data_IF_546513378826
#
_entry.id   IF_546513378826
#
_cell.length_a   1.000
_cell.length_b   1.000
_cell.length_c   1.000
_cell.angle_alpha   90.00
_cell.angle_beta   90.00
_cell.angle_gamma   90.00
#
_symmetry.space_group_name_H-M   'P 1'
#
loop_
_entity.id
_entity.type
_entity.pdbx_description
1 polymer ?
#
# COMPACT_ATOMS: atom_id res chain seq x y z
N UNK A 1 7.16 -5.72 -1.60
CA UNK A 1 7.18 -4.38 -2.25
C UNK A 1 7.81 -3.12 -1.34
N UNK A 2 8.84 -2.53 -1.53
CA UNK A 2 9.89 -2.39 -0.49
C UNK A 2 10.53 -0.76 -1.32
N UNK A 3 10.48 0.42 0.14
CA UNK A 3 11.66 1.51 -0.47
C UNK A 3 13.13 0.99 -0.02
N UNK A 4 13.57 1.73 -0.96
CA UNK A 4 15.33 1.54 -0.76
C UNK A 4 15.93 2.71 -1.33
N UNK A 5 16.60 3.13 -0.34
CA UNK A 5 17.51 4.29 0.12
C UNK A 5 18.98 4.01 -0.85
N UNK A 6 19.44 4.42 -1.74
CA UNK A 6 20.97 4.45 -2.21
C UNK A 6 22.14 5.48 -1.89
N UNK A 7 22.29 5.07 -0.53
CA UNK A 7 23.12 5.78 0.36
C UNK A 7 24.52 5.67 0.50
N UNK A 8 25.37 6.94 0.58
CA UNK A 8 24.07 8.10 1.41
C UNK A 8 24.85 9.18 0.70
N UNK A 9 23.71 10.44 0.55
CA UNK A 9 23.54 11.46 0.39
C UNK A 9 25.04 12.02 0.21
N UNK A 10 25.10 13.16 -0.38
CA UNK A 10 26.63 14.25 -0.19
C UNK A 10 26.12 15.22 0.79
N UNK A 11 24.94 15.84 0.85
CA UNK A 11 24.89 16.30 1.78
C UNK A 11 23.91 15.33 3.58
N UNK A 12 24.67 16.24 4.43
CA UNK A 12 24.12 15.28 5.64
C UNK A 12 23.18 15.09 6.36
N UNK A 13 22.80 16.18 6.21
CA UNK A 13 21.30 16.47 6.62
C UNK A 13 20.46 15.90 5.92
N UNK A 14 20.37 15.68 4.36
CA UNK A 14 19.30 14.98 3.59
C UNK A 14 19.50 13.98 3.94
N UNK A 15 21.43 13.31 4.20
CA UNK A 15 21.07 11.45 4.57
C UNK A 15 19.79 11.53 5.96
N UNK A 16 20.83 12.04 6.86
CA UNK A 16 19.66 11.58 8.15
C UNK A 16 17.99 11.93 7.77
N UNK A 17 18.09 13.39 7.44
CA UNK A 17 16.74 12.95 7.00
C UNK A 17 15.90 12.18 6.69
N UNK A 18 16.76 11.27 5.15
CA UNK A 18 15.92 10.55 4.50
C UNK A 18 15.96 9.17 5.22
N UNK A 19 17.18 8.85 6.01
CA UNK A 19 16.87 7.67 7.47
C UNK A 19 15.70 7.56 8.39
N UNK A 20 15.51 8.93 8.77
CA UNK A 20 14.77 9.26 9.53
C UNK A 20 13.05 9.42 9.45
N UNK A 21 12.98 9.11 7.90
CA UNK A 21 11.89 9.64 7.25
C UNK A 21 11.76 7.61 6.75
N UNK A 22 12.66 7.59 6.71
CA UNK A 22 12.21 5.46 6.71
C UNK A 22 11.73 5.03 7.52
N UNK A 23 12.54 5.30 9.06
CA UNK A 23 11.57 4.66 9.93
C UNK A 23 10.53 5.30 10.35
N UNK A 24 10.46 6.29 10.09
CA UNK A 24 8.92 6.96 10.41
C UNK A 24 7.96 5.99 9.46
N UNK A 25 8.30 6.01 8.28
CA UNK A 25 7.18 5.07 6.92
C UNK A 25 7.33 3.60 7.28
N UNK A 26 8.26 2.50 7.55
CA UNK A 26 8.43 1.65 8.45
C UNK A 26 7.71 1.74 9.69
N UNK A 27 7.63 2.73 10.68
CA UNK A 27 7.07 2.45 11.62
C UNK A 27 5.69 2.58 11.90
N UNK A 28 5.13 3.29 11.20
CA UNK A 28 3.76 3.78 10.85
C UNK A 28 3.03 3.05 9.93
N UNK A 29 3.87 2.45 8.85
CA UNK A 29 2.90 1.60 7.73
C UNK A 29 3.59 0.10 8.01
N UNK A 30 4.49 -0.40 8.34
CA UNK A 30 4.97 -1.49 8.41
C UNK A 30 5.64 -1.86 6.39
N UNK A 31 6.17 -0.71 5.68
CA UNK A 31 6.19 -0.84 4.31
C UNK A 31 7.75 -0.78 4.88
N UNK A 32 8.58 -2.22 4.31
CA UNK A 32 9.71 -2.88 4.01
C UNK A 32 10.83 -1.61 3.95
N UNK A 33 11.64 -1.07 4.35
CA UNK A 33 12.74 -0.32 3.99
C UNK A 33 14.18 -1.22 3.88
N UNK A 34 15.03 -0.55 2.65
CA UNK A 34 16.30 -0.80 2.77
C UNK A 34 17.04 0.09 2.28
N UNK A 35 18.29 0.11 3.03
CA UNK A 35 19.85 0.83 2.52
C UNK A 35 20.43 0.33 1.88
N UNK A 36 21.07 0.81 0.12
CA UNK A 36 21.92 0.11 -0.47
C UNK A 36 23.13 1.57 -0.36
N UNK A 37 23.84 0.93 0.51
CA UNK A 37 25.23 1.62 0.63
C UNK A 37 25.71 1.79 -0.61
N UNK A 38 25.92 3.12 -1.76
CA UNK A 38 26.76 3.36 -2.92
C UNK A 38 28.00 3.65 -2.58
N UNK A 39 27.77 4.42 -1.08
CA UNK A 39 29.37 5.26 -0.74
C UNK A 39 29.08 5.82 0.53
N UNK A 40 30.18 5.06 1.25
CA UNK A 40 29.97 4.85 2.94
C UNK A 40 30.64 6.26 3.29
N UNK A 41 30.20 7.63 3.56
CA UNK A 41 30.36 8.63 3.98
C UNK A 41 30.28 9.19 5.30
N UNK A 42 29.28 8.50 6.03
CA UNK A 42 29.10 9.08 7.42
C UNK A 42 28.85 7.77 8.33
N UNK A 43 29.87 6.56 8.25
CA UNK A 43 29.88 5.92 9.07
C UNK A 43 28.83 4.55 9.23
N UNK A 44 28.43 3.99 10.39
CA UNK A 44 27.34 3.29 10.84
C UNK A 44 26.37 3.62 11.04
N UNK A 45 25.00 3.28 10.04
CA UNK A 45 23.76 2.86 10.57
C UNK A 45 23.37 2.25 11.36
N UNK A 46 23.03 2.13 12.33
CA UNK A 46 23.12 1.53 13.31
C UNK A 46 21.88 1.88 14.52
N UNK A 47 20.73 1.61 14.79
CA UNK A 47 19.97 0.32 14.80
C UNK A 47 18.68 0.62 13.29
N UNK A 48 19.39 0.09 12.25
CA UNK A 48 18.26 0.46 11.25
C UNK A 48 17.08 -0.97 11.49
N UNK A 49 15.87 -0.65 10.90
CA UNK A 49 14.56 -1.52 11.22
C UNK A 49 14.71 -2.64 9.55
N UNK A 50 15.43 -1.68 8.37
CA UNK A 50 15.70 -2.77 7.20
C UNK A 50 17.09 -3.49 7.01
N UNK A 51 17.10 -4.11 5.80
CA UNK A 51 18.29 -4.43 5.67
C UNK A 51 19.42 -3.46 4.97
N UNK A 52 20.68 -2.95 5.65
CA UNK A 52 21.73 -2.56 4.98
C UNK A 52 22.82 -3.50 4.08
N UNK A 53 22.69 -2.66 2.86
CA UNK A 53 24.12 -3.06 1.97
C UNK A 53 24.95 -2.99 1.67
N UNK A 54 26.18 -3.17 1.19
CA UNK A 54 26.85 -2.24 0.65
C UNK A 54 27.57 -2.93 -0.54
N UNK A 55 27.69 -2.13 -1.93
CA UNK A 55 27.59 -2.56 -3.31
C UNK A 55 28.33 -1.56 -3.87
N UNK A 56 29.38 -1.55 -4.43
CA UNK A 56 30.32 -0.52 -5.80
C UNK A 56 28.51 0.14 -6.43
N UNK A 57 28.90 1.08 -7.12
CA UNK A 57 27.85 2.04 -7.57
C UNK A 57 27.56 1.18 -8.84
N UNK A 58 29.01 1.19 -9.56
CA UNK A 58 28.35 0.28 -10.61
C UNK A 58 27.62 -1.07 -10.73
N UNK A 59 28.00 -2.03 -9.82
CA UNK A 59 27.26 -3.14 -9.78
C UNK A 59 25.53 -2.61 -8.97
N UNK A 60 25.83 -2.04 -8.66
CA UNK A 60 24.42 -1.52 -8.17
C UNK A 60 23.02 -0.83 -9.73
N UNK A 61 24.25 -0.09 -10.24
CA UNK A 61 23.55 0.61 -11.30
C UNK A 61 23.27 -0.60 -12.46
N UNK A 62 24.21 -1.57 -12.90
CA UNK A 62 24.11 -2.55 -13.90
C UNK A 62 22.49 -3.24 -12.83
N UNK A 63 22.49 -3.38 -11.80
CA UNK A 63 21.40 -4.58 -10.89
C UNK A 63 19.97 -3.53 -11.35
N UNK A 64 20.26 -2.67 -10.87
CA UNK A 64 18.48 -2.17 -10.94
C UNK A 64 18.11 -1.07 -12.12
N UNK A 65 19.33 -0.15 -12.58
CA UNK A 65 18.93 0.78 -13.22
C UNK A 65 19.29 0.27 -14.98
N UNK A 66 20.09 -0.43 -15.21
CA UNK A 66 20.54 -0.46 -16.71
C UNK A 66 19.54 -1.26 -17.22
N UNK A 67 19.14 -0.99 -18.55
CA UNK A 67 18.44 -1.13 -19.30
C UNK A 67 16.73 -1.37 -18.92
N UNK A 68 16.26 -0.72 -17.79
CA UNK A 68 15.62 -0.83 -16.88
C UNK A 68 14.24 -0.03 -17.62
N UNK A 69 13.62 -0.70 -18.45
CA UNK A 69 12.19 0.04 -19.44
C UNK A 69 11.17 0.56 -18.01
N UNK A 70 11.20 -0.16 -17.24
CA UNK A 70 9.81 -0.26 -16.24
C UNK A 70 10.45 1.38 -15.51
N UNK A 71 11.27 1.27 -15.37
CA UNK A 71 11.77 2.26 -14.28
C UNK A 71 11.57 3.71 -15.51
N UNK A 72 12.15 3.39 -16.80
CA UNK A 72 12.35 4.58 -17.35
C UNK A 72 10.73 4.85 -18.31
N UNK A 73 9.86 4.20 -18.08
CA UNK A 73 8.51 4.79 -18.09
C UNK A 73 8.30 5.58 -16.84
N UNK A 74 8.34 4.91 -16.17
CA UNK A 74 7.53 5.42 -14.84
C UNK A 74 8.51 6.83 -14.05
N UNK A 75 9.82 7.09 -14.88
CA UNK A 75 10.13 8.69 -14.58
C UNK A 75 10.35 9.40 -16.20
N UNK A 76 9.50 9.12 -16.86
CA UNK A 76 9.81 9.63 -18.05
C UNK A 76 11.11 9.74 -18.94
N UNK A 77 12.09 9.37 -18.86
CA UNK A 77 13.35 9.39 -19.06
C UNK A 77 14.19 8.58 -19.24
N UNK A 78 15.10 7.88 -19.88
CA UNK A 78 16.00 6.89 -19.93
C UNK A 78 17.12 6.95 -18.31
N UNK A 79 16.84 5.52 -18.14
CA UNK A 79 17.89 5.64 -17.02
C UNK A 79 19.28 5.67 -16.63
N UNK A 80 19.77 5.97 -17.95
CA UNK A 80 21.36 6.44 -18.39
C UNK A 80 21.24 8.09 -18.87
N UNK A 81 20.24 8.55 -18.91
CA UNK A 81 20.03 10.25 -18.80
C UNK A 81 19.57 10.42 -17.45
N UNK A 82 19.14 10.04 -16.60
CA UNK A 82 18.81 10.57 -14.81
C UNK A 82 19.37 9.88 -14.75
N UNK A 83 20.69 9.01 -14.21
CA UNK A 83 21.34 8.46 -13.23
C UNK A 83 22.63 8.60 -13.73
N UNK A 84 23.14 8.94 -15.25
CA UNK A 84 24.26 9.01 -15.17
C UNK A 84 24.96 10.21 -15.63
N UNK A 85 26.13 11.19 -15.03
CA UNK A 85 26.67 12.37 -15.27
C UNK A 85 27.43 13.22 -16.56
N UNK A 86 28.23 12.18 -16.70
CA UNK A 86 28.61 11.58 -17.81
C UNK A 86 29.82 10.12 -18.04
N UNK A 87 29.88 9.45 -19.26
CA UNK A 87 30.20 7.89 -19.56
C UNK A 87 30.12 7.29 -18.63
N UNK A 88 30.80 6.77 -17.89
CA UNK A 88 30.96 5.55 -16.87
C UNK A 88 30.34 6.26 -15.81
N UNK A 89 30.67 7.74 -15.32
CA UNK A 89 29.90 7.66 -14.08
C UNK A 89 28.34 7.58 -13.42
N UNK A 90 28.30 7.01 -12.64
CA UNK A 90 27.13 6.32 -12.38
C UNK A 90 26.67 7.76 -11.06
N UNK A 91 25.24 8.11 -11.20
CA UNK A 91 25.24 9.15 -10.04
C UNK A 91 23.31 8.77 -9.47
N UNK A 92 23.99 7.60 -8.70
CA UNK A 92 22.72 7.23 -7.94
C UNK A 92 22.74 7.61 -6.08
N UNK A 93 23.54 8.19 -6.11
CA UNK A 93 23.70 8.13 -4.50
C UNK A 93 22.50 9.06 -3.69
N UNK A 94 21.92 9.13 -2.98
CA UNK A 94 20.93 10.41 -2.03
C UNK A 94 19.96 10.20 -2.70
N UNK A 95 19.61 8.87 -3.69
CA UNK A 95 18.39 8.77 -4.63
C UNK A 95 17.36 7.65 -3.47
N UNK A 96 16.38 7.51 -3.38
CA UNK A 96 15.45 6.44 -3.39
C UNK A 96 14.34 5.78 -4.66
N UNK A 97 14.62 4.62 -4.28
CA UNK A 97 13.71 3.77 -5.48
C UNK A 97 12.42 3.17 -4.34
N UNK A 98 11.46 2.89 -5.76
CA UNK A 98 10.79 1.43 -5.25
C UNK A 98 10.98 0.29 -5.93
N UNK A 99 11.31 -0.96 -5.25
CA UNK A 99 11.27 -2.39 -5.15
C UNK A 99 9.74 -2.81 -5.37
N UNK A 100 9.72 -3.39 -6.69
CA UNK A 100 8.60 -4.31 -6.50
C UNK A 100 9.00 -5.39 -7.54
N UNK A 101 9.27 -6.71 -7.66
CA UNK A 101 10.01 -7.35 -8.57
C UNK A 101 11.85 -7.24 -9.57
N UNK A 102 11.28 -5.72 -8.87
CA UNK A 102 13.11 -4.60 -9.49
C UNK A 102 12.74 -3.26 -9.32
N UNK A 103 13.41 -2.61 -9.73
CA UNK A 103 12.93 -1.29 -9.59
C UNK A 103 12.36 -0.31 -10.93
N UNK A 104 11.29 -0.38 -9.56
CA UNK A 104 9.72 0.23 -11.06
C UNK A 104 10.04 1.81 -10.65
N UNK A 105 10.63 2.44 -10.18
CA UNK A 105 10.18 4.01 -10.12
C UNK A 105 11.50 4.57 -9.01
N UNK A 106 12.04 5.38 -9.41
CA UNK A 106 13.17 6.36 -8.39
C UNK A 106 12.98 7.62 -8.55
N UNK A 107 13.38 8.72 -7.32
CA UNK A 107 13.19 9.95 -7.63
C UNK A 107 14.88 10.41 -8.27
N UNK A 108 13.89 11.34 -9.13
CA UNK A 108 15.05 12.03 -10.30
C UNK A 108 16.02 13.19 -9.78
N UNK A 109 15.23 13.70 -8.58
CA UNK A 109 16.07 14.71 -7.81
C UNK A 109 16.43 14.72 -6.30
N UNK A 110 18.04 15.06 -6.18
CA UNK A 110 18.30 14.51 -4.23
C UNK A 110 17.46 15.40 -3.53
N UNK A 111 17.62 15.25 -1.86
CA UNK A 111 17.41 16.26 -0.79
C UNK A 111 15.86 16.58 -0.96
N UNK A 112 15.42 17.99 -0.73
CA UNK A 112 14.42 18.88 -1.01
C UNK A 112 14.47 19.51 -2.18
N UNK A 113 12.66 19.78 -2.39
CA UNK A 113 12.32 20.79 -3.80
C UNK A 113 13.35 21.66 -3.66
N UNK A 114 13.96 22.62 -2.87
CA UNK A 114 14.18 23.96 -2.80
C UNK A 114 15.65 23.78 -3.31
N UNK A 115 15.52 24.64 -4.58
CA UNK A 115 16.51 24.75 -5.42
C UNK A 115 16.69 24.20 -6.92
N UNK A 116 15.71 23.23 -7.07
CA UNK A 116 15.41 22.62 -8.46
C UNK A 116 14.65 23.65 -9.49
N UNK A 117 13.59 24.84 -8.81
CA UNK A 117 13.11 25.34 -9.74
C UNK A 117 11.58 24.94 -9.62
N UNK A 118 10.76 26.26 -9.96
CA UNK A 118 9.29 26.06 -9.83
C UNK A 118 8.39 24.81 -11.06
N UNK A 119 9.28 24.66 -11.64
CA UNK A 119 8.60 23.14 -12.94
C UNK A 119 9.23 21.96 -12.37
N UNK A 120 10.01 21.71 -11.18
CA UNK A 120 10.17 20.35 -10.56
C UNK A 120 8.92 20.14 -9.20
N UNK A 121 8.39 18.92 -9.24
CA UNK A 121 7.36 18.44 -8.56
C UNK A 121 8.20 18.26 -7.09
N UNK A 122 7.83 18.70 -5.90
CA UNK A 122 7.75 17.90 -4.63
C UNK A 122 7.95 16.23 -4.56
N UNK A 123 7.39 16.24 -5.14
CA UNK A 123 7.46 14.14 -5.10
C UNK A 123 8.40 13.43 -5.71
N UNK A 124 8.79 14.50 -7.05
CA UNK A 124 10.06 14.02 -7.80
C UNK A 124 11.77 14.14 -6.93
N UNK A 125 11.14 14.73 -5.95
CA UNK A 125 12.45 14.68 -4.81
C UNK A 125 12.42 13.94 -3.85
N UNK A 126 13.91 12.95 -3.33
CA UNK A 126 13.99 12.02 -2.10
C UNK A 126 13.29 12.38 -1.46
N UNK A 127 13.45 13.72 -0.80
CA UNK A 127 12.58 13.97 0.55
C UNK A 127 11.55 14.57 0.11
N UNK A 128 10.79 14.93 -0.84
CA UNK A 128 9.55 14.87 -0.53
C UNK A 128 8.68 13.84 -0.95
N UNK A 129 9.37 13.13 -2.04
CA UNK A 129 8.62 11.57 -2.05
C UNK A 129 8.01 11.35 -0.76
N UNK A 130 9.55 10.91 0.00
CA UNK A 130 9.33 10.27 1.57
C UNK A 130 8.43 11.09 2.49
N UNK A 131 8.25 12.20 2.42
CA UNK A 131 7.61 13.42 3.21
C UNK A 131 6.03 12.74 2.90
N UNK A 132 5.80 12.78 1.09
CA UNK A 132 4.79 12.12 0.93
C UNK A 132 4.27 10.84 1.34
N UNK A 133 4.96 9.71 1.07
CA UNK A 133 4.45 8.35 1.71
C UNK A 133 4.53 8.40 3.39
N UNK A 134 5.17 9.00 4.45
CA UNK A 134 5.35 9.24 5.59
C UNK A 134 3.59 9.97 6.07
N UNK A 135 3.40 10.48 4.99
CA UNK A 135 1.76 11.28 5.29
C UNK A 135 0.94 10.17 4.81
N UNK A 136 0.79 9.64 3.99
CA UNK A 136 -0.08 8.46 3.06
C UNK A 136 0.05 7.39 2.65
N UNK A 137 1.20 6.66 3.33
CA UNK A 137 1.18 5.44 3.24
C UNK A 137 1.49 5.19 1.93
N UNK A 138 1.29 4.10 2.00
CA UNK A 138 0.96 2.69 0.57
C UNK A 138 0.48 3.80 -1.13
N UNK A 139 -0.32 4.95 -0.85
CA UNK A 139 -1.29 5.47 -1.76
C UNK A 139 -0.30 6.45 -2.43
N UNK A 140 0.65 6.85 -2.06
CA UNK A 140 1.95 7.85 -2.43
C UNK A 140 2.77 6.99 -3.32
N UNK A 141 2.73 5.57 -2.88
CA UNK A 141 4.00 4.69 -3.62
C UNK A 141 3.28 3.90 -4.60
N UNK A 142 1.92 3.46 -4.11
CA UNK A 142 1.15 3.08 -5.91
C UNK A 142 1.08 4.45 -7.19
N UNK A 143 0.79 5.49 -6.46
CA UNK A 143 0.49 6.51 -6.85
C UNK A 143 2.19 7.04 -8.40
N UNK A 144 3.18 6.57 -8.01
CA UNK A 144 4.12 6.79 -8.64
C UNK A 144 4.52 5.92 -10.26
N UNK A 145 3.72 4.38 -10.18
CA UNK A 145 4.17 3.75 -11.21
C UNK A 145 2.65 2.70 -11.21
N UNK A 146 1.96 2.84 -10.62
CA UNK A 146 0.43 2.55 -10.73
C UNK A 146 -0.45 3.25 -11.26
N UNK A 147 -1.37 2.62 -12.42
CA UNK A 147 -2.24 3.49 -12.90
C UNK A 147 -3.49 3.31 -11.79
N UNK A 148 -4.27 4.43 -12.16
CA UNK A 148 -5.91 4.54 -11.17
C UNK A 148 -6.36 2.98 -10.72
N UNK A 149 -6.53 2.52 -12.32
CA UNK A 149 -7.67 1.43 -12.43
C UNK A 149 -6.81 0.14 -11.46
N UNK A 150 -5.35 0.39 -11.39
CA UNK A 150 -4.64 -1.00 -11.06
C UNK A 150 -4.64 -0.32 -9.62
N UNK A 151 -4.66 0.64 -8.83
CA UNK A 151 -4.73 1.47 -7.37
C UNK A 151 -5.82 1.16 -6.90
N UNK A 152 -6.88 0.80 -7.34
CA UNK A 152 -8.56 0.42 -6.98
C UNK A 152 -8.68 -1.08 -7.16
N UNK A 153 -7.69 -1.91 -7.41
CA UNK A 153 -8.08 -3.15 -7.71
C UNK A 153 -6.32 -3.67 -6.81
N UNK A 154 -6.59 -3.23 -5.96
CA UNK A 154 -4.49 -3.99 -5.68
C UNK A 154 -5.02 -5.06 -4.69
N UNK A 155 -6.11 -4.52 -3.51
CA UNK A 155 -5.72 -4.97 -2.61
C UNK A 155 -6.78 -6.64 -2.59
N UNK A 156 -8.00 -6.52 -3.40
CA UNK A 156 -9.01 -7.49 -3.66
C UNK A 156 -8.81 -8.42 -4.49
N UNK A 157 -8.25 -8.06 -5.60
CA UNK A 157 -7.33 -8.46 -6.74
C UNK A 157 -5.92 -9.72 -6.01
N UNK A 158 -5.26 -8.71 -5.01
CA UNK A 158 -4.13 -9.85 -4.49
C UNK A 158 -4.72 -10.87 -3.70
N UNK A 159 -5.64 -10.39 -2.89
CA UNK A 159 -6.19 -11.15 -1.96
C UNK A 159 -7.30 -12.61 -2.79
N UNK A 160 -7.73 -12.06 -3.97
CA UNK A 160 -8.39 -13.48 -4.65
C UNK A 160 -7.30 -14.39 -5.86
N UNK A 161 -6.17 -13.64 -5.96
CA UNK A 161 -5.25 -14.68 -6.23
C UNK A 161 -4.67 -15.20 -5.67
N UNK A 162 -4.82 -15.64 -4.27
CA UNK A 162 -4.09 -16.45 -3.20
C UNK A 162 -5.57 -17.15 -3.40
N UNK A 163 -5.23 -18.49 -3.12
CA UNK A 163 -5.79 -19.89 -3.11
C UNK A 163 -6.38 -19.73 -1.04
N UNK A 164 -6.85 -18.70 -0.76
CA UNK A 164 -7.46 -18.60 0.74
C UNK A 164 -8.78 -18.90 0.73
N UNK A 165 -9.60 -18.42 -0.11
CA UNK A 165 -11.30 -19.07 -0.35
C UNK A 165 -11.43 -19.24 -1.73
N UNK A 166 -11.58 -20.49 -2.01
CA UNK A 166 -12.16 -21.05 -3.45
C UNK A 166 -13.70 -20.91 -3.77
N UNK A 167 -14.00 -19.74 -4.59
CA UNK A 167 -15.95 -19.90 -4.83
C UNK A 167 -15.73 -19.47 -6.15
N UNK A 168 -17.15 -18.38 -6.57
CA UNK A 168 -17.57 -17.58 -7.34
C UNK A 168 -17.48 -16.37 -6.86
N UNK A 169 -17.10 -15.63 -7.50
CA UNK A 169 -16.40 -14.60 -7.19
C UNK A 169 -17.65 -13.51 -8.15
N UNK A 170 -18.29 -12.41 -7.22
CA UNK A 170 -19.21 -11.41 -7.53
C UNK A 170 -18.24 -10.21 -6.97
N UNK A 171 -18.12 -9.44 -8.34
CA UNK A 171 -17.53 -7.96 -7.50
C UNK A 171 -18.31 -6.45 -7.44
N UNK A 172 -17.95 -6.08 -6.67
CA UNK A 172 -18.85 -4.39 -6.65
C UNK A 172 -20.39 -4.13 -6.11
N UNK A 173 -20.67 -5.63 -5.61
CA UNK A 173 -21.95 -6.14 -5.62
C UNK A 173 -22.65 -4.82 -4.54
N UNK A 174 -23.82 -4.29 -5.06
CA UNK A 174 -24.54 -3.13 -4.49
C UNK A 174 -25.51 -3.76 -3.63
N UNK A 175 -26.07 -3.37 -2.38
CA UNK A 175 -26.85 -3.65 -1.56
C UNK A 175 -27.21 -2.91 -0.61
N UNK A 176 -28.30 -3.17 -0.49
CA UNK A 176 -30.12 -2.38 0.24
C UNK A 176 -30.27 -1.94 -1.14
N UNK A 177 -31.84 -1.45 -0.92
CA UNK A 177 -32.88 -1.03 -1.89
C UNK A 177 -32.70 0.50 -1.43
N UNK A 178 -32.16 1.54 -2.09
CA UNK A 178 -32.74 3.21 -1.82
C UNK A 178 -34.14 3.39 -2.22
N UNK A 179 -35.05 3.67 -1.17
CA UNK A 179 -35.69 4.03 -0.22
C UNK A 179 -36.56 5.36 -0.69
N UNK A 180 -35.31 6.18 -2.16
CA UNK A 180 -35.63 7.32 -2.53
C UNK A 180 -36.33 7.10 -3.77
N UNK A 181 -36.94 7.84 -4.06
CA UNK A 181 -37.38 7.89 -5.99
C UNK A 181 -36.62 8.30 -6.25
N UNK A 182 -36.73 7.64 -7.70
CA UNK A 182 -35.41 7.40 -8.92
C UNK A 182 -36.02 8.75 -9.38
N UNK A 183 -36.38 9.93 -9.16
CA UNK A 183 -36.69 10.87 -9.56
C UNK A 183 -36.12 12.11 -8.82
N UNK A 184 -35.37 13.13 -9.03
CA UNK A 184 -34.98 14.54 -9.05
C UNK A 184 -36.23 15.16 -9.18
N UNK A 185 -37.07 16.19 -8.33
CA UNK A 185 -38.28 17.15 -8.71
C UNK A 185 -37.21 17.76 -9.71
N UNK A 186 -37.99 17.84 -10.83
CA UNK A 186 -37.53 18.39 -11.73
C UNK A 186 -36.49 19.75 -11.55
N UNK A 187 -35.31 20.01 -12.26
CA UNK A 187 -34.15 21.66 -12.21
C UNK A 187 -33.23 21.07 -11.19
N UNK A 188 -33.53 19.91 -10.24
CA UNK A 188 -31.56 20.22 -9.11
C UNK A 188 -31.13 18.88 -9.59
N UNK A 189 -29.70 19.27 -10.17
CA UNK A 189 -28.78 18.36 -9.73
C UNK A 189 -28.56 17.62 -8.92
N UNK A 190 -29.30 16.06 -8.04
CA UNK A 190 -29.15 15.86 -7.09
C UNK A 190 -28.06 14.87 -6.92
N UNK A 191 -26.99 15.29 -6.53
CA UNK A 191 -26.04 14.63 -5.98
C UNK A 191 -26.10 13.80 -4.60
N UNK A 192 -27.36 13.75 -4.38
CA UNK A 192 -28.19 12.72 -3.41
C UNK A 192 -28.46 11.44 -3.92
N UNK A 193 -28.30 11.09 -5.24
CA UNK A 193 -28.26 9.65 -5.80
C UNK A 193 -27.33 9.06 -5.42
N UNK A 194 -26.36 9.01 -5.32
CA UNK A 194 -24.91 8.72 -4.82
C UNK A 194 -24.82 8.01 -3.53
N UNK A 195 -25.77 8.68 -2.78
CA UNK A 195 -25.88 8.81 -1.23
C UNK A 195 -26.27 7.57 -0.66
N UNK A 196 -26.92 6.70 -1.11
CA UNK A 196 -27.50 5.38 -0.75
C UNK A 196 -27.41 4.14 -1.11
N UNK A 197 -26.74 3.50 -2.35
CA UNK A 197 -26.14 2.36 -2.75
C UNK A 197 -25.00 2.12 -1.52
N UNK A 198 -24.97 0.81 -1.01
CA UNK A 198 -24.31 0.41 -0.02
C UNK A 198 -22.85 -1.25 -0.87
N UNK A 199 -21.92 -0.67 -1.18
CA UNK A 199 -21.51 -1.56 -1.99
C UNK A 199 -20.55 -3.03 -1.60
N UNK A 200 -20.56 -3.93 -1.39
CA UNK A 200 -19.43 -5.05 -0.95
C UNK A 200 -18.48 -5.16 -1.84
N UNK A 201 -17.41 -5.25 -1.69
CA UNK A 201 -15.83 -4.90 -2.41
C UNK A 201 -16.29 -6.22 -3.46
N UNK A 202 -16.58 -7.55 -2.64
CA UNK A 202 -16.54 -8.39 -2.90
C UNK A 202 -17.55 -9.71 -2.21
N UNK A 203 -18.40 -10.38 -2.97
CA UNK A 203 -19.00 -11.92 -2.28
C UNK A 203 -18.25 -12.82 -3.26
N UNK A 204 -17.91 -13.91 -2.32
CA UNK A 204 -17.46 -15.33 -2.74
C UNK A 204 -18.33 -16.30 -2.49
N UNK A 205 -18.80 -16.54 -3.38
CA UNK A 205 -20.08 -17.63 -3.32
C UNK A 205 -19.13 -19.06 -3.07
N UNK A 206 -19.37 -19.93 -1.82
CA UNK A 206 -18.85 -21.37 -2.14
C UNK A 206 -19.70 -22.43 -1.59
N UNK A 207 -19.65 -23.83 -1.56
CA UNK A 207 -20.71 -24.66 -0.93
C UNK A 207 -21.19 -24.77 0.32
N UNK A 208 -20.39 -23.63 1.27
CA UNK A 208 -20.62 -23.78 2.49
C UNK A 208 -21.29 -22.32 2.87
N UNK A 209 -20.97 -21.32 2.21
CA UNK A 209 -21.52 -19.93 2.96
C UNK A 209 -20.54 -18.80 2.00
N UNK A 210 -21.60 -17.59 1.69
CA UNK A 210 -21.36 -16.76 1.14
C UNK A 210 -20.42 -15.42 2.04
N UNK A 211 -18.98 -15.73 1.26
CA UNK A 211 -18.38 -14.84 1.95
C UNK A 211 -18.60 -12.87 1.36
N UNK A 212 -18.70 -12.20 2.66
CA UNK A 212 -18.71 -11.15 2.16
C UNK A 212 -17.53 -10.44 2.61
N UNK A 213 -16.54 -10.07 2.17
CA UNK A 213 -15.38 -9.53 1.79
C UNK A 213 -15.15 -7.97 1.91
N UNK A 214 -14.39 -7.29 2.87
CA UNK A 214 -14.26 -6.16 2.73
C UNK A 214 -12.65 -5.76 2.92
N UNK A 215 -12.52 -4.72 1.89
CA UNK A 215 -10.99 -4.38 1.49
C UNK A 215 -10.52 -3.33 2.21
N UNK A 216 -8.99 -2.87 2.76
CA UNK A 216 -8.37 -1.68 3.15
C UNK A 216 -7.16 -1.78 2.75
N UNK A 217 -6.49 -0.49 2.65
CA UNK A 217 -4.85 -0.77 2.10
C UNK A 217 -3.96 -1.37 3.30
N UNK A 218 -4.00 -0.23 4.51
CA UNK A 218 -3.43 -0.06 5.54
C UNK A 218 -4.25 -0.57 6.88
N UNK A 219 -4.00 -1.61 7.96
CA UNK A 219 -4.38 -1.73 9.10
C UNK A 219 -3.84 -0.99 10.07
N UNK A 220 -5.03 0.16 10.42
CA UNK A 220 -5.10 1.38 11.54
C UNK A 220 -6.47 0.60 12.01
N UNK A 221 -6.18 0.74 13.80
CA UNK A 221 -7.52 1.03 14.82
C UNK A 221 -8.64 1.51 14.06
N UNK A 222 -8.20 2.85 13.69
CA UNK A 222 -9.63 3.71 13.49
C UNK A 222 -10.26 2.64 11.94
N UNK A 223 -9.27 2.79 11.02
CA UNK A 223 -9.76 2.11 9.73
C UNK A 223 -10.93 0.43 10.08
N UNK A 224 -9.96 -0.13 10.65
CA UNK A 224 -10.59 -1.44 10.97
C UNK A 224 -11.74 -1.57 12.29
N UNK A 225 -12.22 -0.25 13.13
CA UNK A 225 -13.14 -0.39 13.80
C UNK A 225 -14.42 0.19 12.33
N UNK A 226 -14.32 0.92 11.43
CA UNK A 226 -15.15 2.01 10.28
C UNK A 226 -15.07 0.62 9.69
N UNK A 227 -14.50 -0.29 9.33
CA UNK A 227 -14.91 -1.31 8.55
C UNK A 227 -15.48 -2.63 8.75
N UNK A 228 -15.07 -2.36 10.06
CA UNK A 228 -16.09 -3.32 10.78
C UNK A 228 -17.46 -3.16 10.82
N UNK A 229 -17.81 -1.93 10.91
CA UNK A 229 -19.31 -1.34 11.24
C UNK A 229 -19.53 -1.45 10.03
N UNK A 230 -18.70 -1.61 8.55
CA UNK A 230 -19.75 -1.42 7.53
C UNK A 230 -20.21 -2.76 6.80
N UNK A 231 -18.83 -3.90 7.35
CA UNK A 231 -19.25 -5.18 6.78
C UNK A 231 -20.58 -5.69 7.46
N UNK A 232 -20.47 -5.63 8.54
CA UNK A 232 -21.82 -5.48 9.63
C UNK A 232 -22.94 -5.68 8.69
N UNK A 233 -23.02 -4.06 8.49
CA UNK A 233 -23.97 -3.22 7.90
C UNK A 233 -24.49 -3.72 6.78
N UNK A 234 -23.43 -4.00 5.86
CA UNK A 234 -23.55 -4.83 4.37
C UNK A 234 -23.99 -6.17 4.34
N UNK A 235 -23.86 -7.05 4.92
CA UNK A 235 -23.98 -8.61 5.31
C UNK A 235 -25.52 -8.50 5.74
N UNK A 236 -26.12 -7.99 6.85
CA UNK A 236 -27.42 -7.59 7.07
C UNK A 236 -28.18 -7.23 5.73
N UNK A 237 -27.43 -6.23 5.10
CA UNK A 237 -28.58 -5.90 3.53
C UNK A 237 -28.02 -6.67 2.64
N UNK A 238 -27.45 -7.19 2.74
CA UNK A 238 -27.13 -8.47 1.71
C UNK A 238 -28.00 -10.05 1.56
N UNK A 239 -28.11 -9.59 3.12
CA UNK A 239 -29.36 -11.08 3.63
C UNK A 239 -30.56 -10.69 3.44
N UNK A 240 -31.15 -9.65 3.56
CA UNK A 240 -32.62 -9.28 3.01
C UNK A 240 -32.78 -8.91 1.92
N UNK A 241 -31.88 -8.93 0.66
CA UNK A 241 -31.77 -8.57 -0.65
C UNK A 241 -32.40 -10.17 -1.15
N UNK A 242 -31.49 -11.22 -0.66
CA UNK A 242 -31.46 -12.58 -1.17
C UNK A 242 -32.42 -13.76 -0.84
N UNK A 243 -33.14 -12.90 0.38
CA UNK A 243 -34.29 -13.70 0.94
C UNK A 243 -33.98 -14.30 2.12
N UNK A 244 -33.17 -13.89 2.63
CA UNK A 244 -32.87 -14.13 4.66
C UNK A 244 -33.53 -14.62 5.29
N UNK A 245 -32.38 -16.18 5.18
CA UNK A 245 -32.53 -16.55 6.31
C UNK A 245 -31.68 -18.00 6.13
N UNK A 246 -31.50 -18.27 4.82
CA UNK A 246 -30.84 -19.26 4.93
C UNK A 246 -29.75 -19.78 4.09
N UNK A 247 -29.10 -18.60 3.44
CA UNK A 247 -27.66 -18.30 3.34
C UNK A 247 -26.78 -18.37 4.05
N UNK A 248 -26.49 -19.29 4.65
CA UNK A 248 -24.89 -19.12 5.53
C UNK A 248 -23.96 -17.79 5.13
N UNK A 249 -23.43 -17.12 5.70
CA UNK A 249 -23.00 -16.40 5.43
C UNK A 249 -21.14 -15.95 6.15
N UNK A 250 -20.71 -15.57 5.91
CA UNK A 250 -18.78 -15.84 6.21
C UNK A 250 -18.27 -14.00 6.35
N UNK A 251 -17.72 -13.38 7.10
CA UNK A 251 -17.46 -12.00 7.07
C UNK A 251 -16.24 -12.41 7.13
N UNK A 252 -15.51 -11.45 6.01
CA UNK A 252 -14.15 -10.95 6.10
C UNK A 252 -13.58 -9.52 5.87
N UNK A 253 -12.72 -9.30 6.80
CA UNK A 253 -12.03 -8.12 6.78
C UNK A 253 -10.31 -8.22 6.25
N UNK A 254 -9.99 -7.76 4.99
CA UNK A 254 -8.75 -7.71 4.52
C UNK A 254 -7.76 -6.39 4.40
N UNK A 255 -6.67 -6.54 4.71
CA UNK A 255 -5.91 -5.41 4.61
C UNK A 255 -4.97 -5.62 4.11
N UNK A 256 -4.13 -5.03 3.19
CA UNK A 256 -2.87 -5.23 1.99
C UNK A 256 -1.37 -5.16 3.21
N UNK A 257 -1.58 -4.34 4.13
CA UNK A 257 -0.27 -3.74 5.06
C UNK A 257 -0.58 -3.76 6.48
N UNK A 258 0.29 -4.05 7.61
CA UNK A 258 0.04 -3.49 8.85
C UNK A 258 1.16 -3.15 9.21
N UNK A 259 1.00 -2.04 10.24
CA UNK A 259 2.43 -1.69 11.23
C UNK A 259 3.38 -2.63 11.59
N UNK A 260 4.51 -2.84 12.03
CA UNK A 260 5.23 -3.35 11.96
C UNK A 260 5.45 -3.73 13.29
N UNK A 261 4.85 -2.53 14.32
CA UNK A 261 4.89 -3.01 15.57
C UNK A 261 3.68 -3.65 16.14
N UNK A 262 2.84 -4.56 14.92
CA UNK A 262 1.24 -4.98 15.41
C UNK A 262 1.82 -6.10 13.94
N UNK A 263 3.44 -6.58 13.93
CA UNK A 263 3.32 -7.73 12.82
C UNK A 263 3.35 -8.86 13.64
N UNK A 264 2.35 -10.04 12.96
CA UNK A 264 1.88 -11.08 13.89
C UNK A 264 2.77 -11.85 14.16
N UNK A 265 4.02 -11.92 13.47
CA UNK A 265 5.56 -12.84 14.30
C UNK A 265 5.78 -11.81 15.75
N UNK A 266 5.58 -10.77 15.38
CA UNK A 266 6.54 -10.02 16.48
C UNK A 266 5.62 -9.54 17.86
N UNK A 267 4.89 -9.08 17.83
CA UNK A 267 3.58 -8.54 19.16
C UNK A 267 2.01 -9.40 18.81
N UNK A 268 1.99 -10.68 18.54
CA UNK A 268 0.66 -11.33 18.81
C UNK A 268 -0.12 -10.83 19.06
N UNK A 269 -0.20 -10.08 20.57
CA UNK A 269 -0.64 -9.92 21.34
C UNK A 269 -1.18 -8.82 20.90
N UNK A 270 -1.09 -7.87 20.61
CA UNK A 270 -1.52 -6.28 20.30
C UNK A 270 -2.20 -6.51 19.21
N UNK A 271 -2.14 -7.14 18.12
CA UNK A 271 -2.93 -7.68 16.78
C UNK A 271 -4.26 -7.81 17.31
N UNK A 272 -3.99 -9.25 18.30
CA UNK A 272 -4.77 -10.26 18.80
C UNK A 272 -6.54 -9.21 19.66
N UNK A 273 -5.84 -8.49 20.54
CA UNK A 273 -6.59 -7.20 21.28
C UNK A 273 -7.24 -6.83 20.62
N UNK A 274 -7.24 -6.18 19.56
CA UNK A 274 -7.81 -5.32 18.39
C UNK A 274 -8.75 -6.25 17.83
N UNK A 275 -8.31 -7.14 17.05
CA UNK A 275 -9.12 -7.68 16.50
C UNK A 275 -10.19 -8.90 17.43
N UNK A 276 -10.03 -8.88 18.66
CA UNK A 276 -10.86 -9.75 19.68
C UNK A 276 -11.96 -9.27 19.46
N UNK A 277 -12.41 -8.44 19.17
CA UNK A 277 -14.57 -8.50 18.93
C UNK A 277 -14.62 -9.58 17.51
N UNK A 278 -14.16 -9.33 16.73
CA UNK A 278 -13.85 -10.13 15.50
C UNK A 278 -14.12 -11.58 15.81
N UNK A 279 -13.64 -12.30 16.87
CA UNK A 279 -13.56 -13.48 16.92
C UNK A 279 -14.77 -13.67 17.41
N UNK A 280 -15.56 -12.49 18.63
CA UNK A 280 -16.80 -13.03 18.76
C UNK A 280 -17.79 -12.68 18.29
N UNK A 281 -17.75 -12.09 17.04
CA UNK A 281 -19.00 -12.06 15.98
C UNK A 281 -18.39 -12.98 14.64
N UNK A 282 -17.27 -13.82 14.75
CA UNK A 282 -16.81 -14.90 13.60
C UNK A 282 -16.80 -14.16 12.53
N UNK A 283 -15.64 -13.07 12.72
CA UNK A 283 -15.59 -12.09 11.33
C UNK A 283 -13.92 -12.70 11.29
N UNK A 284 -13.23 -12.94 10.21
CA UNK A 284 -12.23 -13.15 9.86
C UNK A 284 -11.56 -12.03 9.22
N UNK A 285 -10.11 -11.98 9.76
CA UNK A 285 -9.21 -11.09 9.45
C UNK A 285 -8.23 -11.24 8.84
N UNK A 286 -7.83 -11.14 7.42
CA UNK A 286 -6.34 -10.93 7.31
C UNK A 286 -5.76 -9.96 6.48
N UNK A 287 -4.47 -10.25 6.59
CA UNK A 287 -3.72 -9.28 6.99
C UNK A 287 -2.49 -9.59 5.38
N UNK A 288 -2.34 -8.69 4.66
CA UNK A 288 -1.09 -9.03 3.47
C UNK A 288 0.55 -9.25 4.32
N UNK A 289 1.09 -9.18 3.64
CA UNK A 289 2.68 -10.06 3.72
C UNK A 289 3.28 -9.84 2.56
N UNK A 290 4.35 -9.68 1.83
CA UNK A 290 5.32 -10.12 0.89
C UNK A 290 4.04 -11.05 -0.28
N UNK A 291 3.23 -10.28 -0.75
CA UNK A 291 2.09 -10.90 -1.64
C UNK A 291 1.07 -11.95 -1.27
N UNK A 292 1.02 -12.60 -0.03
CA UNK A 292 0.45 -13.80 1.03
C UNK A 292 -0.30 -13.11 1.61
N UNK A 293 -1.55 -13.49 2.25
CA UNK A 293 -2.67 -12.60 2.85
C UNK A 293 -2.71 -14.17 4.31
N UNK A 294 -2.40 -13.25 5.78
CA UNK A 294 -2.64 -14.59 6.70
C UNK A 294 -3.62 -14.08 7.33
N UNK A 295 -4.39 -15.42 7.97
CA UNK A 295 -5.27 -15.08 8.86
C UNK A 295 -4.93 -14.75 10.11
N UNK A 296 -5.36 -13.67 10.74
CA UNK A 296 -5.08 -13.40 11.82
C UNK A 296 -5.97 -14.03 13.12
N UNK A 297 -6.10 -15.23 14.01
CA UNK A 297 -6.55 -16.10 14.66
C UNK A 297 -6.03 -15.58 16.22
N UNK A 298 -7.35 -15.37 17.19
CA UNK A 298 -7.47 -15.18 18.40
C UNK A 298 -6.64 -16.40 19.14
N UNK A 299 -5.61 -16.62 19.95
CA UNK A 299 -5.26 -17.11 21.03
C UNK A 299 -6.32 -17.70 21.95
#
# INVERSE_FOLDING_TARGET
MKLRYYADASNFDDHEQTIDLLYTIHDKYGITVEIERVNNRYGSIQPFPGSIRENPSEDIYDRDFHYNRTLGSNIDESPSQAFKSSGRHVDIEGYVGIIDGGLVWASTYRGDPIGYGPDVSDNETTLGFLNQVANKGLEAIEEKYMDEAERERTTLEQFLATDVVNGTVHRDVVVGTSQLPDSPAYGVDSSVGEFVTRTIDAIIETDESDWIVQTEKTFEASTFDNTLGQVLVRDRLYRLDTNGDTVETTLAIVFNTVPWELDVDIVPTALDRITAISDTLDIRVFVGRDKEFEQVVGE
#
